data_IF_559596379924
#
_entry.id   IF_559596379924
#
_cell.length_a   1.000
_cell.length_b   1.000
_cell.length_c   1.000
_cell.angle_alpha   90.00
_cell.angle_beta   90.00
_cell.angle_gamma   90.00
#
_symmetry.space_group_name_H-M   'P 1'
#
loop_
_entity.id
_entity.type
_entity.pdbx_description
1 polymer ?
#
# COMPACT_ATOMS: atom_id res chain seq x y z
N UNK A 1 6.06 7.86 3.35
CA UNK A 1 5.03 7.09 4.35
C UNK A 1 5.10 7.19 5.62
N UNK A 2 3.98 6.78 6.40
CA UNK A 2 3.90 7.23 8.12
C UNK A 2 4.35 5.98 8.71
N UNK A 3 5.85 5.82 9.35
CA UNK A 3 5.90 5.12 10.05
C UNK A 3 6.12 5.74 11.85
N UNK A 4 4.55 5.53 11.91
CA UNK A 4 4.21 5.89 13.43
C UNK A 4 4.39 4.81 14.14
N UNK A 5 5.06 4.60 15.43
CA UNK A 5 5.17 3.64 16.74
C UNK A 5 4.22 3.58 16.76
N UNK A 6 3.65 2.34 17.75
CA UNK A 6 2.27 2.11 18.62
C UNK A 6 1.80 2.78 19.61
N UNK A 7 3.20 3.71 20.05
CA UNK A 7 2.88 4.77 21.16
C UNK A 7 2.32 6.04 20.14
N UNK A 8 2.75 6.45 19.16
CA UNK A 8 1.98 7.56 18.57
C UNK A 8 0.99 7.38 17.68
N UNK A 9 0.76 6.30 17.37
CA UNK A 9 -0.81 5.73 16.95
C UNK A 9 -1.83 6.23 17.71
N UNK A 10 -1.16 5.11 19.64
CA UNK A 10 -2.53 5.53 20.31
C UNK A 10 -2.32 6.35 20.66
N UNK A 11 -1.32 7.82 20.85
CA UNK A 11 -1.60 9.17 21.10
C UNK A 11 -2.67 9.93 20.07
N UNK A 12 -2.63 9.61 18.77
CA UNK A 12 -3.27 10.30 17.73
C UNK A 12 -4.76 9.72 18.10
N UNK A 13 -5.02 8.43 18.32
CA UNK A 13 -6.42 7.77 18.18
C UNK A 13 -7.20 8.66 19.99
N UNK A 14 -6.62 8.61 20.75
CA UNK A 14 -6.95 9.24 21.65
C UNK A 14 -7.73 10.79 21.62
N UNK A 15 -7.30 11.90 20.53
CA UNK A 15 -7.95 12.70 20.32
C UNK A 15 -8.96 12.77 19.71
N UNK A 16 -9.39 11.65 19.40
CA UNK A 16 -10.35 11.75 18.75
C UNK A 16 -10.97 11.66 17.34
N UNK A 17 -9.81 12.34 16.70
CA UNK A 17 -10.10 13.12 15.48
C UNK A 17 -9.73 11.79 14.30
N UNK A 18 -9.20 10.91 14.77
CA UNK A 18 -9.40 10.05 13.41
C UNK A 18 -9.95 8.60 13.85
N UNK A 19 -10.79 7.81 13.03
CA UNK A 19 -11.98 6.57 13.52
C UNK A 19 -10.53 5.15 12.71
N UNK A 20 -10.01 5.24 11.81
CA UNK A 20 -8.73 4.51 11.11
C UNK A 20 -7.48 5.62 11.16
N UNK A 21 -7.02 3.92 11.01
CA UNK A 21 -5.33 4.32 11.34
C UNK A 21 -4.76 3.47 10.09
N UNK A 22 -4.20 4.08 9.04
CA UNK A 22 -3.24 3.40 8.06
C UNK A 22 -2.19 2.71 9.12
N UNK A 23 -2.17 1.00 8.79
CA UNK A 23 -0.74 0.45 8.91
C UNK A 23 -0.14 0.13 7.91
N UNK A 24 1.15 0.15 7.21
CA UNK A 24 2.05 0.07 6.28
C UNK A 24 3.43 -0.28 6.89
N UNK A 25 3.84 -1.35 5.76
CA UNK A 25 5.05 -1.89 5.70
C UNK A 25 5.78 -2.21 4.20
N UNK A 26 7.11 -1.44 4.32
CA UNK A 26 7.83 -1.31 3.19
C UNK A 26 7.84 -2.61 2.77
N UNK A 27 8.38 -3.96 1.75
CA UNK A 27 8.86 -4.76 1.45
C UNK A 27 9.78 -4.29 0.16
N UNK A 28 10.90 -5.09 0.17
CA UNK A 28 11.66 -4.94 -1.17
C UNK A 28 11.10 -5.69 -1.79
N UNK A 29 10.73 -5.60 -3.46
CA UNK A 29 9.67 -5.86 -4.30
C UNK A 29 10.37 -6.19 -5.98
N UNK A 30 11.52 -6.07 -6.03
CA UNK A 30 12.37 -6.18 -7.23
C UNK A 30 12.48 -7.30 -8.00
N UNK A 31 12.00 -8.53 -7.25
CA UNK A 31 11.61 -9.31 -7.94
C UNK A 31 9.70 -10.08 -8.61
N UNK A 32 8.99 -8.78 -7.98
CA UNK A 32 7.66 -9.16 -8.58
C UNK A 32 6.86 -7.81 -9.43
N UNK A 33 5.62 -8.52 -10.30
CA UNK A 33 5.35 -7.16 -11.28
C UNK A 33 4.20 -7.25 -10.71
N UNK A 34 3.52 -6.21 -10.94
CA UNK A 34 2.48 -5.71 -9.89
C UNK A 34 1.03 -6.59 -10.47
N UNK A 35 0.76 -7.22 -11.59
CA UNK A 35 0.09 -8.38 -11.86
C UNK A 35 0.25 -9.65 -11.21
N UNK A 36 1.53 -10.41 -11.00
CA UNK A 36 2.29 -11.18 -10.05
C UNK A 36 2.02 -10.84 -8.56
N UNK A 37 1.91 -9.81 -7.97
CA UNK A 37 1.77 -9.65 -7.02
C UNK A 37 0.23 -9.83 -6.66
N UNK A 38 -0.98 -9.38 -7.67
CA UNK A 38 -2.23 -9.47 -7.46
C UNK A 38 -2.50 -11.21 -7.45
N UNK A 39 -2.23 -11.61 -8.60
CA UNK A 39 -2.42 -13.07 -8.40
C UNK A 39 -2.21 -13.65 -7.47
N UNK A 40 -1.21 -13.18 -6.32
CA UNK A 40 -0.88 -13.88 -5.41
C UNK A 40 -1.90 -13.95 -4.23
N UNK A 41 -1.91 -12.53 -4.24
CA UNK A 41 -3.29 -12.07 -3.22
C UNK A 41 -4.69 -12.38 -3.57
N UNK A 42 -5.01 -12.66 -5.03
CA UNK A 42 -5.84 -12.63 -5.57
C UNK A 42 -6.44 -15.01 -5.03
N UNK A 43 -5.34 -15.48 -4.73
CA UNK A 43 -5.21 -16.75 -4.21
C UNK A 43 -5.68 -16.88 -2.56
N UNK A 44 -6.09 -15.49 -2.16
CA UNK A 44 -6.08 -15.97 -0.86
C UNK A 44 -7.64 -14.84 -0.67
N UNK A 45 -8.06 -13.76 -1.44
CA UNK A 45 -8.72 -13.02 -1.19
C UNK A 45 -9.51 -12.78 -2.52
N UNK A 46 -11.11 -12.36 -3.06
CA UNK A 46 -11.88 -12.17 -4.06
C UNK A 46 -11.57 -10.23 -3.99
N UNK A 47 -11.30 -9.52 -2.87
CA UNK A 47 -11.92 -8.24 -2.73
C UNK A 47 -10.10 -7.91 -3.41
N UNK A 48 -9.69 -7.70 -4.21
CA UNK A 48 -8.32 -7.66 -4.54
C UNK A 48 -8.42 -7.27 -5.84
N UNK A 49 -7.87 -5.55 -6.01
CA UNK A 49 -8.24 -4.64 -7.52
C UNK A 49 -6.90 -4.88 -7.79
N UNK A 50 -6.21 -4.78 -9.13
CA UNK A 50 -5.24 -3.99 -9.69
C UNK A 50 -5.55 -2.89 -10.30
N UNK A 51 -5.02 -1.62 -10.07
CA UNK A 51 -5.14 -0.29 -10.90
C UNK A 51 -3.97 0.38 -11.27
N UNK A 52 -3.66 0.11 -12.96
CA UNK A 52 -2.34 0.69 -13.43
C UNK A 52 -2.65 1.78 -13.94
N UNK A 53 -1.93 2.73 -13.85
CA UNK A 53 -1.71 4.03 -15.17
C UNK A 53 -0.86 4.02 -16.19
N UNK A 54 -1.19 3.66 -17.70
CA UNK A 54 -0.48 4.13 -18.45
C UNK A 54 -0.60 5.25 -18.95
N UNK A 55 0.66 6.04 -18.33
CA UNK A 55 0.79 7.61 -19.20
C UNK A 55 1.16 7.28 -21.13
N UNK A 56 0.63 8.43 -22.28
CA UNK A 56 1.17 8.08 -23.21
C UNK A 56 2.12 8.67 -23.29
N UNK A 57 3.35 8.28 -22.96
CA UNK A 57 4.31 8.46 -23.80
C UNK A 57 5.74 7.68 -22.69
N UNK A 58 6.60 7.19 -23.37
CA UNK A 58 7.64 6.58 -22.90
C UNK A 58 8.30 6.82 -21.04
N UNK A 59 8.03 5.90 -20.61
CA UNK A 59 8.27 5.53 -19.23
C UNK A 59 7.57 5.79 -18.52
N UNK A 60 7.31 4.57 -17.79
CA UNK A 60 6.68 4.45 -16.49
C UNK A 60 7.41 5.42 -15.21
N UNK A 61 7.06 6.20 -14.64
CA UNK A 61 7.89 7.37 -14.04
C UNK A 61 7.11 7.04 -12.71
N UNK A 62 8.24 7.71 -11.84
CA UNK A 62 9.10 8.76 -11.70
C UNK A 62 10.17 7.89 -11.40
N UNK A 63 11.15 7.85 -12.12
CA UNK A 63 13.25 8.05 -11.28
C UNK A 63 13.24 9.48 -11.98
#
# INVERSE_FOLDING_TARGET
MCYLTFKEARALTASGQYRRMPVSRELLSDFITPITALRVLRAQSRHCFLLESAADSAGWGPL
#
